data_IF_695193412952
#
_entry.id   IF_695193412952
#
_cell.length_a   1.000
_cell.length_b   1.000
_cell.length_c   1.000
_cell.angle_alpha   90.00
_cell.angle_beta   90.00
_cell.angle_gamma   90.00
#
_symmetry.space_group_name_H-M   'P 1'
#
loop_
_entity.id
_entity.type
_entity.pdbx_description
1 polymer ?
#
# COMPACT_ATOMS: atom_id res chain seq x y z
N UNK A 1 35.47 57.63 29.94
CA UNK A 1 35.65 56.29 30.54
C UNK A 1 37.17 55.85 29.65
N UNK A 2 38.38 56.03 29.91
CA UNK A 2 39.29 54.75 30.83
C UNK A 2 39.06 54.07 29.61
N UNK A 3 40.34 53.49 29.20
CA UNK A 3 41.41 53.76 29.75
C UNK A 3 42.09 52.74 28.71
N UNK A 4 43.42 53.65 28.03
CA UNK A 4 44.81 52.60 27.90
C UNK A 4 44.55 51.21 27.16
N UNK A 5 45.12 50.86 26.40
CA UNK A 5 46.72 51.36 25.94
C UNK A 5 47.97 50.03 25.97
N UNK A 6 47.90 50.00 24.30
CA UNK A 6 49.26 49.27 24.30
C UNK A 6 49.85 49.58 22.47
N UNK A 7 51.54 49.90 22.88
CA UNK A 7 52.49 49.79 22.32
C UNK A 7 54.05 49.91 22.72
N UNK A 8 54.72 49.90 22.70
CA UNK A 8 55.47 49.48 21.19
C UNK A 8 56.39 47.81 21.43
N UNK A 9 56.49 47.48 19.91
CA UNK A 9 58.23 47.42 19.57
C UNK A 9 59.11 46.93 20.29
N UNK A 10 59.69 45.50 19.95
CA UNK A 10 60.92 44.99 20.04
C UNK A 10 61.58 45.90 19.39
N UNK A 11 63.07 45.52 19.11
CA UNK A 11 63.92 45.33 17.85
C UNK A 11 64.86 44.48 18.01
N UNK A 12 65.68 43.69 17.06
CA UNK A 12 67.03 43.13 17.09
C UNK A 12 66.97 41.97 17.22
N UNK A 13 67.47 41.12 15.81
CA UNK A 13 68.34 40.03 15.45
C UNK A 13 69.63 40.14 15.89
N UNK A 14 70.64 39.36 15.21
CA UNK A 14 70.69 38.24 14.77
C UNK A 14 71.86 37.62 15.36
N UNK A 15 72.34 36.49 15.15
CA UNK A 15 73.58 35.69 15.28
C UNK A 15 73.67 34.51 15.10
N UNK A 16 73.62 33.21 14.79
CA UNK A 16 74.43 32.43 13.84
C UNK A 16 75.41 31.88 14.91
N UNK A 17 75.22 30.63 14.12
CA UNK A 17 76.91 29.72 14.76
C UNK A 17 76.15 28.39 15.12
N UNK A 18 77.19 26.86 14.26
CA UNK A 18 77.21 25.92 15.14
C UNK A 18 75.95 25.21 15.69
N UNK A 19 75.76 23.79 15.78
CA UNK A 19 76.53 23.02 15.03
C UNK A 19 76.13 21.76 15.20
N UNK A 20 76.21 20.61 14.28
CA UNK A 20 75.81 19.31 13.72
C UNK A 20 75.37 18.56 15.01
N UNK A 21 74.68 17.81 15.46
CA UNK A 21 74.62 16.73 16.64
C UNK A 21 73.36 15.75 15.70
N UNK A 22 73.32 15.04 15.07
CA UNK A 22 72.41 13.71 14.90
C UNK A 22 72.11 13.06 15.82
N UNK A 23 71.06 12.23 16.69
CA UNK A 23 70.36 11.33 16.93
C UNK A 23 69.24 10.83 16.51
N UNK A 24 68.74 9.43 15.75
CA UNK A 24 67.19 8.75 15.58
C UNK A 24 66.72 8.53 16.17
N UNK A 25 65.47 8.80 15.72
CA UNK A 25 64.17 8.01 16.83
C UNK A 25 62.98 7.84 15.69
N UNK A 26 62.93 6.69 15.03
CA UNK A 26 61.91 6.31 14.33
C UNK A 26 60.96 5.61 14.83
N UNK A 27 59.63 5.95 13.97
CA UNK A 27 58.07 5.64 14.49
C UNK A 27 58.14 4.06 15.18
N UNK A 28 56.78 4.04 15.61
CA UNK A 28 56.02 3.34 14.58
C UNK A 28 54.59 3.69 14.67
N UNK A 29 53.63 3.60 13.81
CA UNK A 29 52.96 3.32 13.11
C UNK A 29 51.52 2.97 13.81
N UNK A 30 50.71 3.87 14.09
CA UNK A 30 49.08 3.25 15.18
C UNK A 30 48.52 3.45 13.15
N UNK A 31 48.55 2.43 12.69
CA UNK A 31 47.20 2.24 11.92
C UNK A 31 46.04 1.77 12.02
N UNK A 32 45.14 2.82 11.93
CA UNK A 32 44.15 3.70 12.25
C UNK A 32 42.99 2.19 11.20
N UNK A 33 42.57 1.68 11.87
CA UNK A 33 42.20 0.36 11.52
C UNK A 33 40.75 1.00 10.32
N UNK A 34 40.38 0.80 9.61
CA UNK A 34 39.43 0.86 8.57
C UNK A 34 38.27 0.99 9.22
N UNK A 35 37.72 2.55 9.36
CA UNK A 35 36.37 3.03 10.23
C UNK A 35 35.12 1.32 8.84
N UNK A 36 34.41 1.07 9.66
CA UNK A 36 33.87 -0.30 9.40
C UNK A 36 32.53 0.33 9.07
N UNK A 37 32.43 1.07 7.11
CA UNK A 37 31.45 1.32 7.15
C UNK A 37 30.35 0.57 7.56
N UNK A 38 29.37 1.12 7.97
CA UNK A 38 27.99 0.84 8.51
C UNK A 38 27.19 0.45 7.43
N UNK A 39 26.48 -0.61 7.31
CA UNK A 39 26.03 -0.74 6.01
C UNK A 39 24.70 0.09 5.60
N UNK A 40 25.06 0.63 4.52
CA UNK A 40 23.85 1.83 4.23
C UNK A 40 22.96 1.16 4.33
N UNK A 41 21.89 1.86 5.42
CA UNK A 41 20.22 1.27 5.32
C UNK A 41 19.94 2.18 4.09
N UNK A 42 20.05 1.74 3.21
CA UNK A 42 19.24 2.00 2.26
C UNK A 42 17.58 2.71 2.90
N UNK A 43 17.89 4.27 2.38
CA UNK A 43 16.37 4.94 3.16
C UNK A 43 15.61 5.13 2.13
N UNK A 44 14.48 3.98 2.12
CA UNK A 44 13.61 3.79 0.81
C UNK A 44 13.14 4.86 0.61
N UNK A 45 13.46 4.80 -0.53
CA UNK A 45 13.49 6.18 -1.50
C UNK A 45 11.78 6.79 -2.26
N UNK A 46 11.38 7.27 -0.93
CA UNK A 46 9.78 7.04 -1.10
C UNK A 46 9.84 8.57 -2.19
N UNK A 47 8.98 8.39 -3.23
CA UNK A 47 8.97 9.68 -4.51
C UNK A 47 7.81 10.62 -3.47
N UNK A 48 8.06 12.09 -4.20
CA UNK A 48 7.74 12.90 -3.06
C UNK A 48 6.17 13.38 -3.57
N UNK A 49 4.89 13.80 -3.06
CA UNK A 49 3.90 13.47 -3.38
C UNK A 49 3.94 14.21 -4.63
N UNK A 50 2.90 14.22 -5.74
CA UNK A 50 2.81 14.91 -7.18
C UNK A 50 1.78 16.11 -6.91
N UNK A 51 1.92 16.92 -6.95
CA UNK A 51 0.69 18.27 -7.17
C UNK A 51 -0.36 18.35 -8.66
N UNK A 52 0.00 17.20 -9.34
CA UNK A 52 -0.82 17.32 -10.52
C UNK A 52 -0.71 15.45 -11.01
N UNK A 53 -1.89 14.87 -11.93
CA UNK A 53 -1.72 13.44 -12.27
C UNK A 53 -0.41 13.08 -13.23
N UNK A 54 0.58 12.27 -12.97
CA UNK A 54 1.88 12.00 -14.14
C UNK A 54 0.75 10.88 -15.08
N UNK A 55 1.63 11.04 -15.86
CA UNK A 55 1.22 10.11 -16.88
C UNK A 55 1.42 8.80 -16.60
N UNK A 56 2.58 8.30 -16.14
CA UNK A 56 2.67 7.17 -14.89
C UNK A 56 1.86 6.47 -14.19
N UNK A 57 1.35 7.37 -13.07
CA UNK A 57 0.29 7.21 -12.80
C UNK A 57 -0.92 6.58 -12.78
N UNK A 58 -1.29 7.54 -14.41
CA UNK A 58 -2.82 7.20 -14.87
C UNK A 58 -2.24 5.94 -15.49
N UNK A 59 -1.22 5.62 -16.10
CA UNK A 59 -0.85 4.07 -16.41
C UNK A 59 -0.80 3.05 -15.39
N UNK A 60 -0.68 3.17 -14.66
CA UNK A 60 -0.56 2.39 -13.65
C UNK A 60 -1.61 2.26 -12.93
N UNK A 61 -2.53 3.21 -12.98
CA UNK A 61 -3.71 3.31 -12.56
C UNK A 61 -4.91 2.08 -13.64
N UNK A 62 -4.94 2.70 -14.67
CA UNK A 62 -5.53 2.46 -15.38
C UNK A 62 -5.62 0.82 -16.11
N UNK A 63 -4.04 1.10 -16.88
CA UNK A 63 -3.72 -0.44 -17.29
C UNK A 63 -3.43 -1.34 -16.16
N UNK A 64 -1.96 -0.69 -15.42
CA UNK A 64 -1.72 -2.15 -14.80
C UNK A 64 -2.72 -2.42 -13.97
N UNK A 65 -3.13 -1.49 -13.20
CA UNK A 65 -4.68 -1.97 -11.99
C UNK A 65 -6.20 -1.82 -12.94
N UNK A 66 -6.17 -1.85 -13.93
CA UNK A 66 -7.71 -2.22 -14.59
C UNK A 66 -7.08 -3.04 -15.53
N UNK A 67 -6.59 -3.18 -16.98
CA UNK A 67 -6.71 -4.10 -17.89
C UNK A 67 -5.92 -4.93 -17.48
N UNK A 68 -5.00 -5.46 -16.53
CA UNK A 68 -4.08 -6.01 -16.48
C UNK A 68 -4.87 -6.96 -14.91
N UNK A 69 -5.54 -5.97 -14.11
CA UNK A 69 -5.91 -7.17 -13.37
C UNK A 69 -7.61 -7.58 -13.93
N UNK A 70 -7.93 -6.92 -14.37
CA UNK A 70 -9.23 -7.67 -15.48
C UNK A 70 -8.92 -8.76 -16.02
N UNK A 71 -8.01 -8.77 -16.73
CA UNK A 71 -7.79 -10.23 -17.17
C UNK A 71 -7.15 -11.37 -16.46
N UNK A 72 -6.40 -11.01 -15.49
CA UNK A 72 -5.82 -11.96 -14.81
C UNK A 72 -7.27 -12.74 -13.69
N UNK A 73 -8.30 -11.54 -13.02
CA UNK A 73 -8.94 -11.94 -12.43
C UNK A 73 -10.19 -12.55 -13.00
N UNK A 74 -10.60 -12.11 -14.27
CA UNK A 74 -11.41 -12.75 -15.06
C UNK A 74 -10.81 -14.47 -15.33
N UNK A 75 -9.57 -14.41 -16.03
CA UNK A 75 -9.10 -16.24 -16.13
C UNK A 75 -9.17 -16.78 -14.71
N UNK A 76 -8.58 -16.20 -13.85
CA UNK A 76 -9.09 -17.01 -12.07
C UNK A 76 -10.35 -17.55 -11.92
N UNK A 77 -11.41 -16.49 -12.46
CA UNK A 77 -12.80 -16.84 -11.99
C UNK A 77 -13.17 -17.78 -12.79
N UNK A 78 -12.74 -17.81 -14.51
CA UNK A 78 -13.01 -18.84 -15.50
C UNK A 78 -12.61 -19.73 -15.04
N UNK A 79 -11.59 -20.00 -14.52
CA UNK A 79 -10.99 -21.43 -14.16
C UNK A 79 -10.98 -22.38 -13.23
N UNK A 80 -12.06 -21.17 -12.46
CA UNK A 80 -12.31 -22.03 -10.76
C UNK A 80 -13.97 -22.29 -11.68
N UNK A 81 -14.70 -22.01 -12.44
CA UNK A 81 -15.84 -21.95 -13.03
C UNK A 81 -15.69 -23.01 -14.02
N UNK A 82 -15.00 -23.21 -14.75
CA UNK A 82 -14.25 -24.58 -15.65
C UNK A 82 -14.33 -25.49 -14.51
N UNK A 83 -13.25 -25.87 -13.91
CA UNK A 83 -13.37 -26.69 -12.83
C UNK A 83 -14.38 -27.40 -12.22
N UNK A 84 -15.20 -26.65 -12.06
CA UNK A 84 -16.54 -26.98 -10.71
C UNK A 84 -17.14 -27.35 -11.91
N UNK A 85 -18.07 -26.43 -13.28
CA UNK A 85 -18.96 -26.74 -14.27
C UNK A 85 -18.55 -28.15 -15.00
N UNK A 86 -17.48 -28.09 -14.87
CA UNK A 86 -16.40 -29.31 -16.04
C UNK A 86 -16.65 -30.65 -15.38
N UNK A 87 -16.68 -30.86 -14.24
CA UNK A 87 -16.99 -32.04 -13.45
C UNK A 87 -17.81 -32.43 -12.94
N UNK A 88 -18.95 -31.93 -12.78
CA UNK A 88 -19.92 -32.03 -12.07
C UNK A 88 -21.22 -32.70 -13.24
N UNK A 89 -22.38 -33.52 -12.76
CA UNK A 89 -22.57 -34.38 -13.42
C UNK A 89 -24.12 -33.78 -13.42
N UNK A 90 -24.30 -32.98 -12.15
CA UNK A 90 -25.86 -32.35 -11.95
C UNK A 90 -25.63 -31.33 -13.00
N UNK A 91 -27.21 -31.38 -13.30
CA UNK A 91 -27.17 -29.53 -13.98
C UNK A 91 -27.05 -28.32 -13.38
N UNK A 92 -26.36 -27.48 -14.08
CA UNK A 92 -25.80 -26.01 -13.25
C UNK A 92 -27.31 -25.09 -13.87
N UNK A 93 -27.47 -24.90 -12.65
CA UNK A 93 -28.53 -23.55 -12.34
C UNK A 93 -28.61 -22.51 -12.36
N UNK A 94 -29.97 -21.69 -12.36
CA UNK A 94 -29.49 -20.47 -12.36
C UNK A 94 -29.81 -19.64 -10.54
N UNK A 95 -30.71 -20.55 -9.94
CA UNK A 95 -30.84 -19.68 -8.49
C UNK A 95 -30.96 -21.09 -7.75
N UNK A 96 -31.10 -22.64 -8.36
CA UNK A 96 -31.56 -23.80 -7.34
C UNK A 96 -29.94 -24.27 -7.03
N UNK A 97 -29.76 -24.96 -5.68
CA UNK A 97 -28.75 -25.48 -5.25
C UNK A 97 -28.88 -26.96 -6.06
N UNK A 98 -27.52 -27.27 -5.42
CA UNK A 98 -26.56 -26.96 -5.12
C UNK A 98 -25.23 -26.66 -5.88
N UNK A 99 -25.93 -26.41 -7.41
CA UNK A 99 -24.84 -25.68 -8.57
C UNK A 99 -25.58 -24.48 -9.00
N UNK A 100 -25.68 -23.58 -8.06
CA UNK A 100 -26.41 -22.10 -7.97
C UNK A 100 -25.22 -21.20 -8.99
N UNK A 101 -25.54 -20.15 -10.01
CA UNK A 101 -24.29 -19.34 -10.59
C UNK A 101 -25.25 -18.24 -9.75
N UNK A 102 -26.15 -18.30 -9.62
CA UNK A 102 -26.17 -16.51 -8.92
C UNK A 102 -25.72 -16.52 -7.43
N UNK A 103 -26.06 -17.94 -6.36
CA UNK A 103 -24.90 -17.94 -5.27
C UNK A 103 -23.19 -17.63 -5.50
N UNK A 104 -22.90 -18.45 -6.67
CA UNK A 104 -21.49 -18.16 -7.01
C UNK A 104 -21.07 -16.86 -7.42
N UNK A 105 -21.97 -16.17 -8.19
CA UNK A 105 -21.55 -14.83 -8.41
C UNK A 105 -21.69 -13.91 -7.20
N UNK A 106 -22.21 -14.16 -6.61
CA UNK A 106 -22.72 -13.16 -5.40
C UNK A 106 -21.64 -13.22 -4.28
N UNK A 107 -21.44 -14.67 -4.03
CA UNK A 107 -20.31 -14.89 -2.82
C UNK A 107 -18.90 -14.55 -3.90
N UNK A 108 -18.47 -14.43 -4.97
CA UNK A 108 -17.39 -14.13 -5.66
C UNK A 108 -17.38 -12.84 -5.72
N UNK A 109 -18.79 -11.48 -5.84
CA UNK A 109 -18.30 -10.21 -5.44
C UNK A 109 -17.76 -9.95 -4.35
N UNK A 110 -18.57 -10.73 -3.01
CA UNK A 110 -18.06 -10.14 -1.87
C UNK A 110 -16.46 -10.23 -1.64
N UNK A 111 -16.31 -12.29 -1.62
CA UNK A 111 -14.52 -12.13 -1.44
C UNK A 111 -13.73 -11.99 -2.51
N UNK A 112 -14.01 -11.51 -4.08
CA UNK A 112 -13.00 -10.96 -4.86
C UNK A 112 -13.19 -9.49 -3.92
N UNK A 113 -13.71 -8.71 -3.59
CA UNK A 113 -13.33 -7.27 -3.03
C UNK A 113 -12.80 -7.03 -1.78
N UNK A 114 -12.91 -8.11 -1.11
CA UNK A 114 -12.25 -8.37 0.77
C UNK A 114 -10.98 -8.70 0.03
N UNK A 115 -10.52 -9.61 -0.69
CA UNK A 115 -9.55 -10.02 -0.85
C UNK A 115 -8.60 -8.94 -1.65
N UNK A 116 -9.12 -8.16 -3.04
CA UNK A 116 -8.40 -7.19 -3.46
C UNK A 116 -8.29 -6.02 -2.58
N UNK A 117 -8.95 -5.50 -1.58
CA UNK A 117 -8.39 -4.52 -0.94
C UNK A 117 -7.65 -5.24 -0.13
N UNK A 118 -7.15 -6.06 -0.04
CA UNK A 118 -6.24 -6.78 0.71
C UNK A 118 -4.61 -6.46 -0.06
N UNK A 119 -4.61 -7.38 -0.93
CA UNK A 119 -3.82 -7.76 -2.05
C UNK A 119 -3.15 -5.93 -2.49
N UNK A 120 -4.20 -5.11 -2.55
CA UNK A 120 -3.72 -3.70 -2.75
C UNK A 120 -3.03 -3.06 -2.02
N UNK A 121 -3.91 -2.94 -0.29
CA UNK A 121 -2.93 -2.38 0.35
C UNK A 121 -1.62 -2.77 0.29
N UNK A 122 -1.34 -4.25 0.07
CA UNK A 122 0.43 -4.59 0.55
C UNK A 122 1.53 -4.27 -1.07
N UNK A 123 0.61 -4.41 -2.51
CA UNK A 123 1.19 -4.08 -3.65
C UNK A 123 1.23 -2.55 -3.69
N UNK A 124 0.54 -1.38 -3.32
CA UNK A 124 0.76 -0.18 -3.26
C UNK A 124 1.40 0.40 -2.49
N UNK A 125 1.60 -0.20 -0.82
CA UNK A 125 2.39 -0.20 0.12
C UNK A 125 3.84 -0.38 -0.34
N UNK A 126 3.72 -1.44 -1.23
CA UNK A 126 5.33 -1.91 -1.36
C UNK A 126 5.79 -1.31 -2.51
N UNK A 127 5.07 -0.78 -3.51
CA UNK A 127 5.29 0.05 -4.67
C UNK A 127 5.74 1.51 -4.12
N UNK A 128 5.18 1.93 -3.35
CA UNK A 128 5.41 3.05 -2.95
C UNK A 128 6.87 3.21 -1.94
N UNK A 129 6.96 1.98 -1.68
CA UNK A 129 8.34 2.17 -0.81
C UNK A 129 9.51 1.80 -1.32
N UNK A 130 9.51 1.13 -2.75
CA UNK A 130 10.50 1.15 -3.72
C UNK A 130 10.61 2.09 -4.39
N UNK A 131 9.37 3.68 -4.15
CA UNK A 131 9.96 4.84 -5.14
C UNK A 131 9.32 4.26 -6.61
N UNK A 132 8.78 3.19 -6.67
CA UNK A 132 7.99 2.82 -8.15
C UNK A 132 6.88 3.93 -8.97
N UNK A 133 5.46 4.41 -7.76
CA UNK A 133 5.22 5.15 -7.99
C UNK A 133 4.60 6.40 -6.87
N UNK A 134 4.39 7.19 -7.51
CA UNK A 134 4.37 8.52 -6.62
C UNK A 134 2.92 8.58 -5.69
N UNK A 135 2.94 8.96 -4.50
CA UNK A 135 2.03 9.33 -3.77
C UNK A 135 0.98 10.48 -4.04
N UNK A 136 -0.10 10.62 -4.24
CA UNK A 136 -1.04 11.99 -4.83
C UNK A 136 -1.21 13.05 -4.05
N UNK A 137 -0.90 13.97 -3.84
CA UNK A 137 -0.93 15.33 -2.90
C UNK A 137 -1.69 16.24 -3.38
N UNK A 138 -2.14 16.18 -4.32
CA UNK A 138 -3.26 17.25 -4.90
C UNK A 138 -4.51 17.52 -3.80
N UNK A 139 -5.28 16.08 -3.51
CA UNK A 139 -6.36 16.13 -3.25
C UNK A 139 -6.45 16.86 -1.65
N UNK A 140 -7.37 17.12 -1.47
CA UNK A 140 -7.72 17.75 -0.14
C UNK A 140 -8.23 16.75 0.54
N UNK A 141 -7.87 16.78 1.81
CA UNK A 141 -7.94 15.89 3.31
C UNK A 141 -9.53 16.16 3.50
N UNK A 142 -10.77 15.12 2.92
CA UNK A 142 -12.00 15.30 3.80
C UNK A 142 -12.16 15.90 5.38
N UNK A 143 -13.26 16.76 5.61
CA UNK A 143 -13.15 17.13 6.95
C UNK A 143 -14.18 16.00 7.75
N UNK A 144 -15.29 15.33 6.76
CA UNK A 144 -16.47 14.58 7.33
C UNK A 144 -15.68 13.33 8.15
N UNK A 145 -16.04 13.33 9.18
CA UNK A 145 -15.41 12.11 10.41
C UNK A 145 -15.85 10.88 10.00
N UNK A 146 -17.14 10.02 9.10
CA UNK A 146 -17.07 9.08 8.05
C UNK A 146 -16.27 8.75 7.21
N UNK A 147 -15.93 9.86 6.41
CA UNK A 147 -14.78 9.75 5.34
C UNK A 147 -13.17 9.62 5.78
N UNK A 148 -13.15 10.35 7.08
CA UNK A 148 -11.71 10.12 7.31
C UNK A 148 -11.86 8.90 8.14
N UNK A 149 -12.59 8.37 9.08
CA UNK A 149 -12.83 7.30 9.35
C UNK A 149 -12.37 6.21 8.30
N UNK A 150 -12.92 6.33 7.27
CA UNK A 150 -12.96 5.61 6.07
C UNK A 150 -11.65 4.96 5.48
N UNK A 151 -11.07 6.39 5.35
CA UNK A 151 -9.87 6.70 4.67
C UNK A 151 -8.40 6.54 5.99
N UNK A 152 -8.95 6.38 7.07
CA UNK A 152 -7.90 5.99 8.07
C UNK A 152 -7.11 6.78 8.26
N UNK A 153 -7.64 7.92 8.05
CA UNK A 153 -7.13 9.61 8.72
C UNK A 153 -6.91 9.58 10.16
N UNK A 154 -8.04 8.81 11.00
CA UNK A 154 -8.40 9.17 12.52
C UNK A 154 -7.93 8.65 13.15
N UNK A 155 -6.57 7.83 12.42
CA UNK A 155 -6.08 6.78 13.46
C UNK A 155 -4.21 7.36 13.50
N UNK A 156 -4.36 8.38 14.60
CA UNK A 156 -3.28 8.94 15.15
C UNK A 156 -2.38 8.12 15.47
N UNK A 157 -0.94 7.94 15.19
CA UNK A 157 -0.10 6.85 16.05
C UNK A 157 0.11 6.66 16.99
N UNK A 158 -0.29 5.84 17.80
CA UNK A 158 -0.10 5.36 19.19
C UNK A 158 1.19 4.99 19.59
N UNK A 159 2.25 6.54 19.74
CA UNK A 159 3.22 6.63 19.82
C UNK A 159 3.31 8.37 20.91
N UNK A 160 3.66 8.80 21.96
CA UNK A 160 4.15 9.65 23.05
C UNK A 160 2.64 10.03 23.27
N UNK A 161 2.24 9.43 24.51
CA UNK A 161 2.30 10.18 26.14
C UNK A 161 3.76 9.91 26.87
N UNK A 162 4.94 9.95 26.56
CA UNK A 162 5.57 10.04 27.62
C UNK A 162 4.87 10.57 28.91
N UNK A 163 5.60 9.27 29.80
CA UNK A 163 5.41 8.98 31.18
C UNK A 163 6.25 7.75 31.47
N UNK A 164 7.28 7.77 31.51
CA UNK A 164 8.28 6.90 32.43
C UNK A 164 7.61 5.60 32.73
N UNK A 165 7.80 4.31 32.10
CA UNK A 165 7.86 3.02 32.82
C UNK A 165 8.08 2.27 32.39
N UNK A 166 9.35 1.36 32.18
CA UNK A 166 9.00 0.13 31.55
C UNK A 166 8.07 -0.56 31.58
N UNK A 167 7.22 -0.61 29.82
CA UNK A 167 6.07 -1.32 29.83
C UNK A 167 6.69 -2.72 29.16
N UNK A 168 7.29 -3.67 29.74
CA UNK A 168 6.89 -4.91 29.28
C UNK A 168 5.68 -5.03 28.15
N UNK A 169 6.57 -5.44 26.76
CA UNK A 169 5.28 -5.53 25.94
C UNK A 169 5.02 -7.36 26.13
N UNK A 170 3.78 -7.13 26.38
CA UNK A 170 2.91 -8.13 26.32
C UNK A 170 2.53 -8.77 25.28
N UNK A 171 2.90 -10.04 24.85
CA UNK A 171 2.43 -10.50 23.50
C UNK A 171 1.30 -10.44 22.85
N UNK A 172 -0.25 -10.47 24.05
CA UNK A 172 -1.24 -10.22 23.93
C UNK A 172 -1.41 -8.81 23.23
N UNK A 173 -1.26 -7.77 23.55
CA UNK A 173 -1.27 -6.39 23.37
C UNK A 173 -1.07 -6.25 21.68
N UNK A 174 -0.09 -6.88 21.30
CA UNK A 174 0.08 -7.05 19.67
C UNK A 174 -0.78 -7.55 18.98
N UNK A 175 -1.44 -8.88 18.97
CA UNK A 175 -1.67 -9.66 18.62
C UNK A 175 -3.34 -8.70 18.37
N UNK A 176 -4.20 -8.42 19.22
CA UNK A 176 -5.22 -7.58 19.31
C UNK A 176 -5.22 -6.45 18.28
N UNK A 177 -4.26 -6.04 18.83
CA UNK A 177 -3.99 -4.81 17.82
C UNK A 177 -3.42 -5.12 16.12
N UNK A 178 -3.31 -6.48 16.05
CA UNK A 178 -2.78 -6.88 14.66
C UNK A 178 -4.57 -6.96 14.04
N UNK A 179 -5.19 -7.99 15.14
CA UNK A 179 -6.48 -8.70 14.64
C UNK A 179 -7.95 -7.63 14.39
N UNK A 180 -7.54 -6.04 15.34
CA UNK A 180 -8.34 -4.92 15.08
C UNK A 180 -8.11 -4.51 13.71
N UNK A 181 -6.56 -4.11 13.29
CA UNK A 181 -6.25 -4.16 11.88
C UNK A 181 -6.03 -4.61 10.95
N UNK A 182 -6.66 -5.84 10.95
CA UNK A 182 -6.99 -6.90 10.22
C UNK A 182 -8.84 -6.51 9.74
N UNK A 183 -9.03 -6.65 10.81
CA UNK A 183 -10.98 -6.40 10.72
C UNK A 183 -11.76 -5.08 10.32
N UNK A 184 -10.65 -4.30 10.71
CA UNK A 184 -10.87 -2.87 9.93
C UNK A 184 -10.53 -2.88 8.58
N UNK A 185 -9.68 -4.05 8.13
CA UNK A 185 -9.39 -3.92 6.60
C UNK A 185 -10.44 -4.53 5.85
N UNK A 186 -10.87 -5.73 6.76
CA UNK A 186 -12.01 -6.88 5.84
C UNK A 186 -13.24 -6.19 5.99
N UNK A 187 -13.57 -4.92 6.91
CA UNK A 187 -14.95 -4.50 7.06
C UNK A 187 -15.09 -3.17 5.21
N UNK A 188 -13.81 -2.81 5.41
CA UNK A 188 -13.24 -1.53 4.16
C UNK A 188 -13.58 -2.46 2.62
N UNK A 189 -12.86 -3.72 2.72
CA UNK A 189 -13.33 -4.17 1.58
C UNK A 189 -14.82 -5.25 1.52
N UNK A 190 -15.05 -5.11 2.83
CA UNK A 190 -16.53 -5.57 2.81
C UNK A 190 -17.51 -4.30 2.04
N UNK A 191 -17.20 -2.89 2.26
CA UNK A 191 -18.21 -1.63 2.39
C UNK A 191 -17.53 -1.21 0.97
N UNK A 192 -16.88 -1.90 -0.20
CA UNK A 192 -16.40 -1.56 -1.41
C UNK A 192 -17.25 -2.89 -2.37
N UNK A 193 -17.37 -3.85 -1.95
CA UNK A 193 -18.12 -4.84 -2.07
C UNK A 193 -19.74 -4.92 -1.77
N UNK A 194 -20.61 -4.07 -1.08
CA UNK A 194 -21.95 -3.55 -1.06
C UNK A 194 -22.19 -2.68 -2.74
N UNK A 195 -21.82 -1.87 -3.14
CA UNK A 195 -22.00 -1.17 -4.56
C UNK A 195 -21.93 -1.79 -5.43
N UNK A 196 -20.47 -2.87 -5.22
CA UNK A 196 -19.92 -3.71 -6.84
C UNK A 196 -21.20 -4.68 -6.25
N UNK A 197 -21.69 -5.11 -5.63
CA UNK A 197 -22.79 -6.03 -5.50
C UNK A 197 -24.16 -5.97 -6.46
N UNK A 198 -24.32 -4.78 -5.62
CA UNK A 198 -25.65 -3.96 -6.11
C UNK A 198 -25.73 -3.62 -7.89
N UNK A 199 -24.19 -3.24 -8.45
CA UNK A 199 -24.02 -2.72 -9.67
C UNK A 199 -23.86 -3.85 -10.84
N UNK A 200 -23.06 -4.90 -10.13
CA UNK A 200 -22.74 -6.50 -11.13
C UNK A 200 -23.76 -7.47 -10.89
N UNK A 201 -24.45 -7.87 -9.59
CA UNK A 201 -25.17 -8.56 -9.56
C UNK A 201 -25.88 -9.32 -10.31
N UNK A 202 -26.73 -7.79 -10.43
CA UNK A 202 -28.26 -7.57 -11.05
C UNK A 202 -27.88 -7.74 -12.74
N UNK A 203 -26.99 -7.17 -13.09
CA UNK A 203 -26.98 -7.55 -14.83
C UNK A 203 -26.09 -8.67 -15.11
N UNK A 204 -25.20 -9.25 -14.18
CA UNK A 204 -24.86 -10.41 -14.50
C UNK A 204 -26.04 -11.51 -14.32
N UNK A 205 -26.77 -11.94 -13.67
CA UNK A 205 -28.08 -12.43 -13.05
C UNK A 205 -29.06 -12.66 -14.32
N UNK A 206 -29.46 -10.95 -15.31
CA UNK A 206 -30.14 -10.69 -16.41
C UNK A 206 -29.75 -11.01 -17.68
N UNK A 207 -28.50 -11.35 -17.40
CA UNK A 207 -27.50 -11.83 -19.46
C UNK A 207 -27.67 -13.28 -18.80
N UNK A 208 -27.51 -13.87 -18.29
CA UNK A 208 -27.46 -15.45 -17.28
C UNK A 208 -29.11 -15.83 -17.41
N UNK A 209 -30.16 -14.92 -17.35
CA UNK A 209 -31.30 -15.14 -17.79
C UNK A 209 -31.85 -15.28 -19.07
N UNK A 210 -31.49 -14.69 -19.81
CA UNK A 210 -31.55 -14.44 -21.18
C UNK A 210 -30.77 -14.68 -21.90
N UNK A 211 -29.36 -15.97 -21.74
CA UNK A 211 -28.93 -16.89 -22.30
C UNK A 211 -29.65 -18.73 -22.40
N UNK A 212 -29.93 -18.37 -20.34
CA UNK A 212 -30.64 -19.40 -19.84
C UNK A 212 -31.45 -20.61 -20.67
N UNK A 213 -31.94 -21.64 -20.38
CA UNK A 213 -32.95 -22.66 -20.93
C UNK A 213 -33.53 -22.43 -20.10
N UNK A 214 -34.79 -22.29 -19.96
CA UNK A 214 -36.21 -22.09 -18.71
C UNK A 214 -36.83 -23.66 -18.85
N UNK A 215 -36.08 -24.41 -17.12
CA UNK A 215 -36.57 -25.75 -17.44
C UNK A 215 -37.14 -25.61 -15.68
N UNK A 216 -38.50 -26.41 -15.64
CA UNK A 216 -39.06 -26.61 -14.27
C UNK A 216 -38.81 -25.16 -13.40
N UNK A 217 -39.24 -23.93 -13.83
CA UNK A 217 -39.20 -22.98 -13.12
C UNK A 217 -37.89 -22.38 -12.39
N UNK A 218 -36.84 -22.55 -13.12
CA UNK A 218 -35.29 -22.23 -13.27
C UNK A 218 -35.01 -21.78 -14.60
N UNK A 219 -33.42 -21.58 -14.65
CA UNK A 219 -32.87 -21.54 -15.82
C UNK A 219 -31.54 -22.76 -15.87
N UNK A 220 -31.67 -23.16 -16.57
CA UNK A 220 -30.20 -24.29 -17.10
C UNK A 220 -29.55 -24.07 -17.95
N UNK A 221 -28.12 -24.35 -17.57
CA UNK A 221 -27.14 -24.31 -18.53
C UNK A 221 -26.47 -26.12 -18.55
N UNK A 222 -26.57 -26.34 -19.68
CA UNK A 222 -26.42 -27.59 -20.09
C UNK A 222 -25.26 -27.60 -21.10
N UNK A 223 -23.63 -27.56 -20.50
CA UNK A 223 -22.86 -27.53 -21.56
C UNK A 223 -22.12 -27.02 -22.35
N UNK A 224 -22.94 -25.67 -22.04
CA UNK A 224 -22.48 -24.34 -22.19
C UNK A 224 -21.61 -23.80 -21.56
N UNK A 225 -20.89 -22.80 -22.50
CA UNK A 225 -19.65 -22.08 -22.08
C UNK A 225 -19.64 -20.81 -21.12
N UNK A 226 -21.30 -20.55 -21.46
CA UNK A 226 -22.06 -19.19 -20.30
C UNK A 226 -21.77 -19.35 -19.37
N UNK A 227 -22.19 -20.02 -18.34
CA UNK A 227 -21.17 -20.32 -16.94
C UNK A 227 -19.98 -19.63 -17.07
N UNK A 228 -19.12 -20.10 -17.52
CA UNK A 228 -17.51 -20.54 -17.85
C UNK A 228 -17.32 -18.44 -18.21
N UNK A 229 -17.81 -18.23 -18.88
CA UNK A 229 -17.64 -16.83 -19.71
C UNK A 229 -18.26 -15.60 -18.52
N UNK A 230 -19.60 -16.05 -17.98
CA UNK A 230 -20.21 -15.03 -17.25
C UNK A 230 -19.18 -15.02 -16.04
N UNK A 231 -18.73 -15.78 -15.20
CA UNK A 231 -17.88 -15.86 -14.47
C UNK A 231 -16.32 -14.65 -15.11
N UNK A 232 -16.23 -15.39 -15.88
CA UNK A 232 -15.01 -14.42 -16.74
C UNK A 232 -15.05 -12.64 -16.53
N UNK A 233 -16.31 -12.67 -17.61
CA UNK A 233 -16.49 -10.98 -17.43
C UNK A 233 -16.69 -10.36 -16.24
N UNK A 234 -17.26 -11.35 -15.07
CA UNK A 234 -17.83 -10.91 -13.49
C UNK A 234 -17.05 -10.72 -13.06
N UNK A 235 -15.91 -11.40 -12.79
CA UNK A 235 -14.52 -11.21 -12.36
C UNK A 235 -13.09 -10.24 -13.12
N UNK A 236 -13.33 -9.91 -14.15
CA UNK A 236 -12.71 -9.36 -14.92
C UNK A 236 -13.55 -7.73 -14.78
N UNK A 237 -14.43 -7.48 -14.92
CA UNK A 237 -15.56 -6.15 -14.89
C UNK A 237 -15.11 -6.09 -12.90
N UNK A 238 -15.05 -6.99 -12.41
CA UNK A 238 -15.31 -6.62 -10.34
C UNK A 238 -14.00 -5.67 -10.81
N UNK A 239 -13.15 -6.43 -11.27
CA UNK A 239 -11.42 -6.57 -11.12
C UNK A 239 -11.25 -4.88 -11.61
N UNK A 240 -11.58 -4.72 -12.79
CA UNK A 240 -11.09 -3.21 -13.39
C UNK A 240 -12.35 -2.18 -12.57
N UNK A 241 -13.34 -2.70 -11.87
CA UNK A 241 -13.97 -1.39 -11.23
C UNK A 241 -13.09 -1.56 -10.10
N UNK A 242 -12.73 -2.48 -9.12
CA UNK A 242 -12.47 -2.02 -7.76
C UNK A 242 -10.67 -1.49 -7.72
N UNK A 243 -9.94 -2.78 -8.27
CA UNK A 243 -8.45 -2.32 -8.34
C UNK A 243 -7.84 -0.94 -8.65
N UNK A 244 -7.96 -0.22 -9.59
CA UNK A 244 -7.84 1.02 -9.79
C UNK A 244 -8.62 2.35 -8.77
N UNK A 245 -9.90 2.15 -8.15
CA UNK A 245 -10.38 2.39 -7.13
C UNK A 245 -9.76 2.15 -5.92
N UNK A 246 -9.09 1.27 -5.88
CA UNK A 246 -8.30 1.08 -4.38
C UNK A 246 -6.85 1.01 -4.52
N UNK A 247 -6.46 1.37 -5.59
CA UNK A 247 -5.46 1.87 -5.72
C UNK A 247 -5.12 3.75 -5.31
N UNK A 248 -6.05 4.15 -6.49
CA UNK A 248 -6.51 5.64 -5.56
C UNK A 248 -6.31 5.54 -4.59
N UNK A 249 -7.44 5.21 -3.53
CA UNK A 249 -7.58 5.56 -2.40
C UNK A 249 -6.39 5.42 -1.16
N UNK A 250 -5.89 4.24 -1.72
CA UNK A 250 -4.22 3.81 -1.23
C UNK A 250 -3.00 5.05 -1.35
N UNK A 251 -2.60 5.36 -2.70
CA UNK A 251 -1.83 6.28 -3.04
C UNK A 251 -2.11 7.93 -2.54
N UNK A 252 -3.59 8.33 -2.51
CA UNK A 252 -4.04 9.61 -1.90
C UNK A 252 -3.75 9.56 -0.71
N UNK A 253 -4.30 8.52 -0.09
CA UNK A 253 -3.63 8.21 1.58
C UNK A 253 -2.76 8.58 1.67
N UNK A 254 -1.49 7.67 1.30
CA UNK A 254 -0.29 7.78 1.27
C UNK A 254 0.48 9.05 1.47
N UNK A 255 -0.40 10.46 0.35
CA UNK A 255 -0.15 11.59 0.07
C UNK A 255 -0.22 12.06 1.16
N UNK A 256 -1.79 12.21 1.72
CA UNK A 256 -2.23 13.34 2.82
C UNK A 256 -1.22 12.74 4.58
N UNK A 257 -0.36 11.38 4.40
CA UNK A 257 0.30 10.69 5.70
C UNK A 257 1.39 11.12 5.32
N UNK A 258 2.27 11.94 4.08
CA UNK A 258 3.56 12.29 4.08
C UNK A 258 3.58 13.86 4.06
N UNK A 259 2.34 14.84 3.96
CA UNK A 259 1.85 15.91 3.94
C UNK A 259 1.73 16.33 5.39
N UNK A 260 1.06 15.55 6.36
CA UNK A 260 0.82 15.51 7.59
C UNK A 260 2.45 15.41 8.30
N UNK A 261 3.33 14.60 7.81
CA UNK A 261 4.77 14.30 8.54
C UNK A 261 6.01 15.41 8.32
N UNK A 262 5.43 16.33 7.21
CA UNK A 262 6.08 17.41 6.67
C UNK A 262 6.12 18.56 6.85
N UNK A 263 4.41 18.88 7.81
CA UNK A 263 3.96 19.53 8.85
C UNK A 263 4.42 19.60 10.34
N UNK A 264 5.24 18.87 10.55
CA UNK A 264 5.76 18.71 11.83
C UNK A 264 6.69 19.46 11.71
N UNK A 265 7.55 20.48 12.87
CA UNK A 265 8.58 20.52 13.21
C UNK A 265 9.36 19.57 13.36
N UNK A 266 10.81 19.41 13.51
CA UNK A 266 11.92 18.19 13.38
C UNK A 266 12.08 19.13 14.96
N UNK A 267 11.25 18.55 15.97
CA UNK A 267 11.61 18.73 17.48
C UNK A 267 13.45 17.71 17.56
N UNK A 268 13.74 17.00 17.33
CA UNK A 268 14.94 16.25 17.03
C UNK A 268 16.10 16.91 16.41
N UNK A 269 15.80 18.41 15.85
CA UNK A 269 17.08 19.31 15.91
C UNK A 269 17.45 20.20 16.60
N UNK A 270 16.96 19.87 17.97
CA UNK A 270 17.72 20.83 19.18
C UNK A 270 17.55 19.76 20.20
N UNK A 271 18.69 18.89 20.16
CA UNK A 271 19.39 17.99 21.54
C UNK A 271 20.70 18.03 21.04
#
# INVERSE_FOLDING_TARGET
MRNSGFKPTGPAAPTAAGDSAAAPGSEPDAAAAPDEAAPDVEVPKMLRPTGKWTAHQFFYIFFVNGIVAFVVSGAINFAVAYAMYSTTDKPIRLFQLPNTLAGDAGVTILVQCIITWMIELVLVKRDLRAGQVAPVGWLRQPSNRAARWFLLLDRAPSGTNGTTGAATKTDGDSAEHGAAYLGSQLLRGFLTAVPSFCLLWGPCVGILTAVGTREGGDWVFRRTWAPQVSMFLLGGLLALLTTPLSAVFWLVRAGWALQTNAGRPREDAIS
#
